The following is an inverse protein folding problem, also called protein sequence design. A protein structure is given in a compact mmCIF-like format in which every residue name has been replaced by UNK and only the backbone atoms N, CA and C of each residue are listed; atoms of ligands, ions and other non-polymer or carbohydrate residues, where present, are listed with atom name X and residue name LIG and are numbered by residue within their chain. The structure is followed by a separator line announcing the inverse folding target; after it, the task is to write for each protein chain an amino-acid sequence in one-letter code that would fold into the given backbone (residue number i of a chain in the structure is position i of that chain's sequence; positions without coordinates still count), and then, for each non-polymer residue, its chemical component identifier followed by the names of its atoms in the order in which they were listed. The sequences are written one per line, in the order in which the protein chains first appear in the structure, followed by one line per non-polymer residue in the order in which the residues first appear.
data_IF_167192387047
#
_entry.id   IF_167192387047
#
_cell.length_a   1.000
_cell.length_b   1.000
_cell.length_c   1.000
_cell.angle_alpha   90.00
_cell.angle_beta   90.00
_cell.angle_gamma   90.00
#
_symmetry.space_group_name_H-M   'P 1'
#
loop_
_entity.id
_entity.type
_entity.pdbx_description
1 polymer ?
#
# COMPACT_ATOMS: atom_id res chain seq x y z
N UNK A 1 26.79 4.55 6.11
CA UNK A 1 25.33 4.28 6.01
C UNK A 1 25.17 3.29 4.70
N UNK A 2 24.39 2.47 5.76
CA UNK A 2 23.66 1.36 4.78
C UNK A 2 23.02 1.53 3.33
N UNK A 3 23.55 1.51 2.18
CA UNK A 3 23.12 1.94 1.13
C UNK A 3 21.68 0.83 1.05
N UNK A 4 21.15 -0.22 1.38
CA UNK A 4 20.07 -1.17 1.21
C UNK A 4 18.93 -0.24 1.58
N UNK A 5 19.09 0.00 3.39
CA UNK A 5 17.91 0.62 4.35
C UNK A 5 17.46 2.40 3.43
N UNK A 6 18.26 2.44 2.98
CA UNK A 6 18.11 4.16 2.41
C UNK A 6 17.15 3.83 0.84
N UNK A 7 17.40 2.66 0.35
CA UNK A 7 17.49 1.97 -0.85
C UNK A 7 15.55 1.58 -0.22
N UNK A 8 15.45 0.78 0.44
CA UNK A 8 14.06 0.08 0.42
C UNK A 8 13.41 1.48 0.95
N UNK A 9 13.54 2.26 1.94
CA UNK A 9 12.45 3.55 2.11
C UNK A 9 12.45 4.20 1.11
N UNK A 10 13.39 4.57 0.62
CA UNK A 10 13.07 5.23 -1.50
C UNK A 10 12.13 4.65 -1.91
N UNK A 11 12.43 2.94 -2.10
CA UNK A 11 11.36 2.24 -2.62
C UNK A 11 9.96 2.94 -2.05
N UNK A 12 10.01 2.24 -0.65
CA UNK A 12 8.68 2.30 -0.29
C UNK A 12 7.49 4.08 -0.51
N UNK A 13 8.48 5.17 -0.13
CA UNK A 13 8.34 5.97 -1.00
C UNK A 13 7.59 6.36 -2.40
N UNK A 14 8.42 5.76 -3.01
CA UNK A 14 8.02 5.82 -4.59
C UNK A 14 7.03 4.96 -4.91
N UNK A 15 6.63 3.93 -4.47
CA UNK A 15 5.97 2.86 -4.93
C UNK A 15 4.34 3.48 -3.97
N UNK A 16 4.51 4.09 -3.35
CA UNK A 16 3.19 5.02 -2.46
C UNK A 16 2.94 5.93 -3.44
N UNK A 17 3.72 7.23 -3.47
CA UNK A 17 3.52 7.71 -4.31
C UNK A 17 2.76 7.81 -5.83
N UNK A 18 3.35 6.63 -6.70
CA UNK A 18 3.01 6.27 -7.81
C UNK A 18 1.41 5.26 -7.41
N UNK A 19 1.49 4.81 -6.17
CA UNK A 19 -0.02 4.39 -5.64
C UNK A 19 -0.74 5.08 -5.58
N UNK A 20 -0.67 6.07 -4.91
CA UNK A 20 -1.53 7.46 -5.01
C UNK A 20 -2.12 8.20 -5.89
N UNK A 21 -1.20 8.60 -6.74
CA UNK A 21 -1.92 9.47 -8.60
C UNK A 21 -2.89 8.39 -8.85
N UNK A 22 -2.47 7.01 -8.96
CA UNK A 22 -3.60 6.06 -9.54
C UNK A 22 -4.68 5.88 -8.38
N UNK A 23 -4.52 6.30 -7.35
CA UNK A 23 -6.24 6.08 -6.30
C UNK A 23 -6.34 7.67 -6.15
N UNK A 24 -5.68 8.48 -6.56
CA UNK A 24 -6.39 10.02 -7.12
C UNK A 24 -7.25 10.27 -8.23
N UNK A 25 -6.91 9.39 -9.97
CA UNK A 25 -7.20 9.37 -10.57
C UNK A 25 -8.11 8.42 -10.89
N UNK A 26 -8.67 7.43 -9.62
CA UNK A 26 -9.37 5.95 -10.14
C UNK A 26 -10.64 6.57 -9.87
N UNK A 27 -11.14 7.28 -8.85
CA UNK A 27 -12.82 8.07 -9.00
C UNK A 27 -13.18 8.83 -10.17
N UNK A 28 -12.35 9.18 -11.06
CA UNK A 28 -12.48 10.35 -12.23
C UNK A 28 -12.84 8.89 -13.23
N UNK A 29 -12.95 8.03 -12.91
CA UNK A 29 -13.27 6.40 -14.33
C UNK A 29 -14.13 5.77 -13.41
N UNK A 30 -15.06 6.02 -12.29
CA UNK A 30 -15.90 5.67 -11.76
C UNK A 30 -15.56 4.89 -10.69
N UNK A 31 -14.33 4.15 -10.49
CA UNK A 31 -14.16 3.20 -9.41
C UNK A 31 -14.48 4.18 -7.85
N UNK A 32 -14.69 3.76 -7.14
CA UNK A 32 -15.07 3.83 -5.48
C UNK A 32 -13.78 5.00 -5.19
N UNK A 33 -14.16 5.93 -4.13
CA UNK A 33 -12.78 6.70 -3.84
C UNK A 33 -12.13 5.71 -2.68
N UNK A 34 -10.68 5.63 -2.60
CA UNK A 34 -10.13 4.31 -2.07
C UNK A 34 -8.92 5.62 -1.77
N UNK A 35 -9.08 6.09 -0.57
CA UNK A 35 -8.26 7.07 -0.28
C UNK A 35 -7.69 6.23 1.14
N UNK A 36 -6.34 5.83 1.57
CA UNK A 36 -6.02 5.35 2.80
C UNK A 36 -5.62 6.21 3.76
N UNK A 37 -5.04 7.69 3.22
CA UNK A 37 -4.63 8.55 4.61
C UNK A 37 -6.00 9.48 4.59
N UNK A 38 -7.44 9.50 4.18
CA UNK A 38 -8.54 9.89 4.91
C UNK A 38 -8.97 8.93 5.50
N UNK A 39 -9.20 7.58 5.25
CA UNK A 39 -9.26 6.14 6.15
C UNK A 39 -8.71 6.01 7.33
N UNK A 40 -7.24 6.36 7.40
CA UNK A 40 -6.42 6.34 8.62
C UNK A 40 -6.78 7.51 9.77
N UNK A 41 -7.34 8.65 8.53
CA UNK A 41 -7.42 10.16 9.71
C UNK A 41 -8.91 9.90 10.26
N UNK A 42 -10.20 9.44 9.96
CA UNK A 42 -11.31 9.41 9.70
C UNK A 42 -11.23 8.05 11.03
N UNK A 43 -10.91 6.95 11.08
CA UNK A 43 -11.31 6.19 11.39
C UNK A 43 -10.61 6.23 12.88
N UNK A 44 -9.14 7.07 12.92
CA UNK A 44 -8.63 7.24 14.22
C UNK A 44 -8.42 8.85 14.72
N UNK A 45 -9.79 9.24 14.24
CA UNK A 45 -9.90 11.03 14.79
C UNK A 45 -9.10 11.68 14.86
N UNK A 46 -7.79 11.73 14.08
CA UNK A 46 -7.09 12.55 13.75
C UNK A 46 -6.89 13.77 12.66
N UNK A 47 -5.89 14.37 12.45
CA UNK A 47 -5.72 15.25 11.22
C UNK A 47 -5.56 14.93 10.16
N UNK A 48 -5.91 15.25 8.95
CA UNK A 48 -6.04 14.68 7.76
C UNK A 48 -4.44 14.32 7.70
N UNK A 49 -3.52 15.47 8.28
CA UNK A 49 -2.16 15.56 7.64
C UNK A 49 -1.52 14.61 8.84
N UNK A 50 -2.50 13.97 9.71
CA UNK A 50 -0.97 12.65 9.93
C UNK A 50 -2.04 11.60 9.07
N UNK A 51 -3.10 10.81 8.65
CA UNK A 51 -3.59 9.83 7.98
C UNK A 51 -2.37 10.07 6.67
N UNK A 52 -2.04 11.64 6.52
CA UNK A 52 -1.05 11.06 4.96
C UNK A 52 0.48 10.91 5.56
N UNK A 53 0.76 10.99 7.19
CA UNK A 53 2.02 10.86 7.37
C UNK A 53 1.96 8.87 7.27
N UNK A 54 0.94 8.98 8.36
CA UNK A 54 0.56 7.25 8.18
C UNK A 54 0.48 6.05 7.39
N UNK A 55 0.03 6.92 5.87
CA UNK A 55 0.15 6.16 4.55
C UNK A 55 1.73 6.14 3.93
N UNK A 56 2.05 7.03 3.87
CA UNK A 56 3.67 6.83 3.69
C UNK A 56 4.46 5.85 4.66
N UNK A 57 4.22 6.06 6.02
CA UNK A 57 4.60 5.56 6.57
C UNK A 57 4.99 4.29 6.79
N UNK A 58 3.24 3.64 6.49
CA UNK A 58 3.30 2.05 6.27
C UNK A 58 3.74 1.82 5.00
N UNK A 59 3.73 2.58 3.50
CA UNK A 59 4.54 2.34 2.39
C UNK A 59 5.79 1.78 3.01
N UNK A 60 6.76 2.98 3.78
CA UNK A 60 8.05 2.40 4.04
C UNK A 60 7.92 1.00 5.03
N UNK A 61 7.11 0.74 5.83
CA UNK A 61 7.43 -0.51 6.49
C UNK A 61 6.98 -1.87 5.85
N UNK A 62 6.04 -1.50 4.24
CA UNK A 62 5.89 -2.73 3.43
C UNK A 62 7.30 -2.72 2.76
N UNK A 63 7.72 -1.76 2.10
CA UNK A 63 9.20 -1.83 1.40
C UNK A 63 9.86 -2.68 2.25
N UNK A 64 10.42 -2.29 3.45
CA UNK A 64 11.19 -2.79 4.69
C UNK A 64 10.70 -4.59 4.75
N UNK A 65 9.81 -4.55 5.26
CA UNK A 65 8.97 -5.85 5.08
C UNK A 65 9.46 -6.54 3.54
N UNK A 66 9.36 -6.08 2.63
CA UNK A 66 9.67 -6.35 1.23
C UNK A 66 11.35 -7.14 1.01
N UNK A 67 12.72 -6.31 1.22
CA UNK A 67 13.64 -6.55 1.70
C UNK A 67 14.47 -7.45 2.33
N UNK A 68 13.63 -7.05 3.79
CA UNK A 68 14.19 -7.89 4.90
C UNK A 68 13.70 -9.47 5.31
N UNK A 69 12.24 -9.80 4.84
CA UNK A 69 11.19 -10.54 5.13
C UNK A 69 10.81 -11.54 3.78
N UNK A 70 10.37 -10.39 3.08
CA UNK A 70 9.66 -11.51 1.20
C UNK A 70 11.17 -11.86 0.51
N UNK A 71 12.21 -10.96 0.05
CA UNK A 71 13.31 -11.27 -0.34
C UNK A 71 13.98 -12.63 0.15
N UNK A 72 14.31 -12.81 1.11
CA UNK A 72 14.85 -14.17 1.58
C UNK A 72 14.22 -15.48 1.56
N UNK A 73 13.00 -15.49 1.49
CA UNK A 73 11.60 -16.46 1.76
C UNK A 73 10.82 -16.51 0.42
N UNK A 74 11.24 -15.66 -0.63
CA UNK A 74 10.27 -16.00 -1.94
C UNK A 74 11.20 -15.87 -2.88
N UNK A 75 11.47 -16.98 -3.47
CA UNK A 75 12.45 -17.45 -5.01
C UNK A 75 11.46 -17.30 -5.83
N UNK A 76 11.58 -15.84 -6.89
CA UNK A 76 11.05 -15.46 -7.77
C UNK A 76 11.64 -14.30 -8.76
N UNK A 77 12.31 -15.13 -9.89
CA UNK A 77 13.48 -14.21 -10.90
C UNK A 77 12.77 -13.10 -11.60
N UNK A 78 11.69 -13.24 -12.31
CA UNK A 78 10.98 -12.43 -12.87
C UNK A 78 10.68 -10.89 -11.65
N UNK A 79 11.46 -10.09 -12.20
CA UNK A 79 10.85 -8.81 -11.00
C UNK A 79 9.71 -8.12 -11.18
N UNK A 80 8.63 -8.16 -12.26
CA UNK A 80 7.54 -7.45 -12.43
C UNK A 80 6.29 -8.55 -11.49
N UNK A 81 6.20 -10.02 -11.91
CA UNK A 81 5.97 -11.00 -11.42
C UNK A 81 5.77 -11.00 -9.84
N UNK A 82 7.56 -10.93 -9.26
CA UNK A 82 7.55 -11.08 -7.86
C UNK A 82 6.79 -9.43 -7.40
N UNK A 83 6.86 -8.02 -8.49
CA UNK A 83 6.13 -7.27 -8.00
C UNK A 83 4.54 -7.26 -7.86
N UNK A 84 4.06 -8.17 -8.78
CA UNK A 84 2.76 -8.47 -8.55
C UNK A 84 2.72 -9.36 -7.17
N UNK A 85 3.39 -10.38 -6.89
CA UNK A 85 2.82 -10.86 -5.83
C UNK A 85 2.99 -10.60 -4.58
N UNK A 86 4.23 -9.53 -4.31
CA UNK A 86 4.44 -8.60 -2.98
C UNK A 86 3.17 -7.72 -3.32
N UNK A 87 2.48 -7.40 -4.48
CA UNK A 87 1.44 -6.21 -4.02
C UNK A 87 0.27 -6.93 -3.42
N UNK A 88 0.06 -8.24 -3.90
CA UNK A 88 -0.88 -8.97 -3.48
C UNK A 88 -1.16 -9.13 -2.17
N UNK A 89 0.33 -9.57 -1.71
CA UNK A 89 0.54 -9.98 -0.16
C UNK A 89 0.17 -8.64 0.71
N UNK A 90 1.01 -7.43 0.06
CA UNK A 90 0.95 -6.13 0.69
C UNK A 90 -0.44 -5.99 0.98
N UNK A 91 -1.46 -6.00 -0.25
CA UNK A 91 -3.13 -5.94 0.20
C UNK A 91 -4.04 -6.68 1.05
N UNK A 92 -3.28 -7.99 1.19
CA UNK A 92 -3.58 -8.75 2.00
C UNK A 92 -3.50 -8.34 3.30
N UNK A 93 -2.20 -8.19 3.63
CA UNK A 93 -2.03 -7.62 5.11
C UNK A 93 -2.15 -6.32 5.22
N UNK A 94 -2.74 -5.28 4.47
CA UNK A 94 -3.23 -3.91 4.25
C UNK A 94 -4.74 -4.68 5.00
N UNK A 95 -5.20 -5.54 4.28
CA UNK A 95 -6.75 -5.72 4.66
C UNK A 95 -6.70 -6.10 6.64
N UNK A 96 -6.14 -7.20 6.51
CA UNK A 96 -6.15 -7.41 7.75
C UNK A 96 -6.08 -6.67 8.83
N UNK A 97 -4.95 -5.56 8.29
CA UNK A 97 -5.10 -4.51 9.59
C UNK A 97 -5.78 -3.74 9.59
N UNK A 98 -7.11 -3.11 8.56
CA UNK A 98 -7.62 -2.70 8.66
C UNK A 98 -8.78 -3.07 9.24
N UNK A 99 -9.00 -4.51 9.31
CA UNK A 99 -10.18 -5.49 9.89
C UNK A 99 -9.53 -4.97 11.35
N UNK A 100 -8.27 -5.13 11.65
CA UNK A 100 -7.85 -5.20 13.03
C UNK A 100 -8.55 -4.14 13.66
N UNK A 101 -7.65 -3.41 12.74
CA UNK A 101 -8.47 -1.59 13.56
C UNK A 101 -10.33 -1.27 13.71
N UNK A 102 -11.00 -1.94 12.49
CA UNK A 102 -12.41 -1.83 12.65
C UNK A 102 -13.13 -2.82 13.74
N UNK A 103 -12.32 -3.70 14.59
CA UNK A 103 -12.76 -4.21 15.53
C UNK A 103 -12.17 -3.66 17.16
N UNK A 104 -11.60 -2.10 16.75
CA UNK A 104 -11.36 -1.48 17.89
C UNK A 104 -11.72 -0.53 17.94
N UNK A 105 -11.87 0.55 16.85
CA UNK A 105 -12.47 1.62 16.17
C UNK A 105 -13.61 1.63 15.24
N UNK A 106 -14.32 2.88 15.39
CA UNK A 106 -15.25 2.67 14.42
C UNK A 106 -14.80 3.34 12.96
N UNK A 107 -15.45 2.42 12.01
CA UNK A 107 -15.02 3.31 10.58
C UNK A 107 -15.73 4.10 10.12
N UNK A 108 -15.08 4.81 9.35
CA UNK A 108 -16.27 5.97 8.21
C UNK A 108 -16.75 5.17 7.30
N UNK A 109 -17.73 5.81 6.42
CA UNK A 109 -18.29 5.22 5.45
C UNK A 109 -17.53 4.92 4.26
N UNK A 110 -17.45 3.66 3.86
CA UNK A 110 -16.64 3.58 2.44
C UNK A 110 -17.71 3.44 0.90
N UNK A 111 -17.30 4.47 0.37
CA UNK A 111 -18.06 4.42 -0.80
C UNK A 111 -18.22 3.21 -1.68
N UNK A 112 -18.87 2.63 -2.98
CA UNK A 112 -19.12 1.58 -3.65
C UNK A 112 -19.31 0.48 -3.30
N UNK A 113 -19.75 -0.65 -4.02
CA UNK A 113 -19.99 -2.22 -3.78
C UNK A 113 -18.52 -2.63 -3.19
N UNK A 114 -18.54 -3.56 -2.72
CA UNK A 114 -17.15 -4.21 -1.83
C UNK A 114 -16.33 -4.89 -3.27
N UNK A 115 -17.06 -5.41 -4.09
CA UNK A 115 -16.21 -6.07 -5.23
C UNK A 115 -15.59 -5.18 -5.66
N UNK A 116 -16.09 -3.99 -5.77
CA UNK A 116 -15.38 -2.60 -6.92
C UNK A 116 -14.29 -2.02 -5.96
N UNK A 117 -14.36 -2.25 -4.34
CA UNK A 117 -13.60 -1.42 -3.70
C UNK A 117 -12.62 -2.31 -3.73
N UNK A 118 -12.68 -4.22 -3.54
CA UNK A 118 -11.47 -4.74 -3.53
C UNK A 118 -10.46 -4.92 -4.99
N UNK A 119 -10.97 -4.43 -6.14
CA UNK A 119 -10.34 -4.32 -7.37
C UNK A 119 -9.58 -3.19 -7.39
N UNK A 120 -10.40 -1.80 -6.88
CA UNK A 120 -9.38 -0.53 -6.65
C UNK A 120 -8.31 -0.99 -5.79
N UNK A 121 -8.66 -1.33 -4.54
CA UNK A 121 -7.44 -1.72 -3.32
C UNK A 121 -6.37 -2.47 -3.58
N UNK A 122 -6.82 -3.70 -5.46
CA UNK A 122 -5.74 -4.74 -5.42
C UNK A 122 -4.89 -3.94 -6.77
N UNK A 123 -5.56 -3.28 -7.79
CA UNK A 123 -4.79 -2.78 -8.55
C UNK A 123 -3.78 -1.26 -7.99
N UNK A 124 -4.12 -0.91 -6.74
CA UNK A 124 -3.42 0.05 -6.33
C UNK A 124 -1.96 -0.45 -6.02
N UNK A 125 -2.12 -1.81 -5.18
CA UNK A 125 -0.91 -2.70 -4.25
C UNK A 125 -0.19 -3.15 -5.19
N UNK A 126 -0.40 -3.43 -6.35
CA UNK A 126 -0.32 -3.79 -6.98
C UNK A 126 0.73 -3.33 -8.05
N UNK A 127 0.80 -2.19 -8.31
CA UNK A 127 1.45 -1.13 -8.95
C UNK A 127 2.55 -0.56 -7.78
N UNK A 128 2.32 -0.31 -6.44
CA UNK A 128 2.99 -0.31 -5.71
C UNK A 128 4.42 -1.52 -5.58
N UNK A 129 3.43 -2.77 -5.39
CA UNK A 129 4.32 -3.72 -5.22
C UNK A 129 5.55 -3.74 -6.09
N UNK A 130 4.88 -3.50 -7.78
CA UNK A 130 5.71 -3.62 -8.89
C UNK A 130 6.77 -2.55 -8.84
N UNK A 131 6.52 -1.06 -8.34
CA UNK A 131 7.13 0.14 -8.10
C UNK A 131 8.02 -0.63 -7.12
N UNK A 132 7.90 -0.77 -6.10
CA UNK A 132 8.93 -0.69 -4.93
C UNK A 132 9.64 -2.14 -5.28
N UNK A 133 9.55 -3.09 -5.80
CA UNK A 133 10.27 -4.39 -6.22
C UNK A 133 11.39 -3.68 -7.26
N UNK A 134 10.77 -3.07 -8.16
CA UNK A 134 11.52 -2.68 -9.42
C UNK A 134 12.92 -1.81 -8.72
N UNK A 135 12.55 -0.83 -8.16
CA UNK A 135 13.29 0.11 -6.92
C UNK A 135 14.24 -0.83 -6.49
N UNK A 136 14.03 -1.31 -5.96
CA UNK A 136 14.72 -2.65 -5.07
C UNK A 136 15.95 -3.80 -5.96
N UNK A 137 15.46 -4.16 -7.09
CA UNK A 137 16.47 -4.12 -7.87
C UNK A 137 16.41 -5.97 -7.82
N UNK A 138 15.93 -6.63 -6.54
CA UNK A 138 15.74 -8.13 -6.48
C UNK A 138 14.30 -8.99 -5.65
#
# INVERSE_FOLDING_TARGET
MDNQLTKYVLAGILGTVVMTIIMMIAPHMGMPEMAPWKLLAGTMGVPLIVGWIMHFMMGILFALGYGYIFVPNVSIENLWFKGIVFGVAAVIVAQLGMKVMGMMLEMPPMDGSLPMRLVAMLIGHIVFGVVTVKTIGK
#
